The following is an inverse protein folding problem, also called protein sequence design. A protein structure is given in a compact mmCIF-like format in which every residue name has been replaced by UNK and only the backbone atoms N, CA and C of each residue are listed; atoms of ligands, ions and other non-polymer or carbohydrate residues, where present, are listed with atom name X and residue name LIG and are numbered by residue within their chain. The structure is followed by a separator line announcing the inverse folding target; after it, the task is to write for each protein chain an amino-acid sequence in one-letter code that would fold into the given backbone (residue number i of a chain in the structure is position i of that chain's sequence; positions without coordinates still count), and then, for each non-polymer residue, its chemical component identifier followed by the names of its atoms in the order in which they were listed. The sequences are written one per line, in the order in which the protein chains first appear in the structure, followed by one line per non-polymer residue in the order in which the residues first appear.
data_IF_250097920653
#
_entry.id   IF_250097920653
#
_cell.length_a   1.000
_cell.length_b   1.000
_cell.length_c   1.000
_cell.angle_alpha   90.00
_cell.angle_beta   90.00
_cell.angle_gamma   90.00
#
_symmetry.space_group_name_H-M   'P 1'
#
loop_
_entity.id
_entity.type
_entity.pdbx_description
1 polymer ?
#
# COMPACT_ATOMS: atom_id res chain seq x y z
N UNK A 1 -20.64 -0.72 -40.31
CA UNK A 1 -19.40 -1.38 -39.98
C UNK A 1 -19.97 -2.49 -39.10
N UNK A 2 -20.16 -3.89 -39.38
CA UNK A 2 -20.53 -4.79 -38.56
C UNK A 2 -19.32 -5.48 -37.66
N UNK A 3 -18.49 -5.16 -36.52
CA UNK A 3 -17.38 -6.05 -36.39
C UNK A 3 -17.99 -6.75 -35.24
N UNK A 4 -18.09 -8.32 -36.00
CA UNK A 4 -18.63 -9.33 -35.20
C UNK A 4 -18.60 -9.66 -34.01
N UNK A 5 -18.92 -9.46 -32.77
CA UNK A 5 -18.59 -9.66 -31.24
C UNK A 5 -17.76 -10.49 -31.21
N UNK A 6 -18.27 -12.04 -31.90
CA UNK A 6 -17.51 -13.02 -31.94
C UNK A 6 -15.83 -12.98 -32.24
N UNK A 7 -15.41 -12.16 -33.18
CA UNK A 7 -14.16 -11.63 -34.10
C UNK A 7 -13.50 -11.40 -33.21
N UNK A 8 -14.43 -10.21 -32.22
CA UNK A 8 -13.56 -9.58 -31.11
C UNK A 8 -13.00 -10.19 -29.87
N UNK A 9 -13.99 -11.23 -29.48
CA UNK A 9 -13.89 -12.04 -28.08
C UNK A 9 -12.98 -12.90 -28.22
N UNK A 10 -13.16 -13.49 -29.98
CA UNK A 10 -11.50 -14.60 -30.17
C UNK A 10 -10.39 -14.37 -30.47
N UNK A 11 -10.25 -12.63 -30.83
CA UNK A 11 -8.96 -11.55 -30.51
C UNK A 11 -8.53 -11.63 -29.17
N UNK A 12 -9.38 -11.28 -28.77
CA UNK A 12 -9.58 -10.57 -26.72
C UNK A 12 -8.93 -12.22 -25.85
N UNK A 13 -9.34 -13.15 -26.23
CA UNK A 13 -8.95 -14.20 -25.96
C UNK A 13 -7.70 -15.05 -26.37
N UNK A 14 -7.42 -15.22 -27.56
CA UNK A 14 -5.80 -15.49 -28.16
C UNK A 14 -5.30 -14.21 -27.60
N UNK A 15 -5.21 -12.95 -27.69
CA UNK A 15 -4.48 -12.38 -26.87
C UNK A 15 -4.04 -11.87 -25.30
N UNK A 16 -4.90 -12.51 -24.12
CA UNK A 16 -5.13 -13.02 -22.92
C UNK A 16 -4.18 -14.53 -23.50
N UNK A 17 -4.34 -15.59 -23.58
CA UNK A 17 -3.67 -16.67 -23.95
C UNK A 17 -2.02 -16.62 -24.08
N UNK A 18 -1.75 -15.46 -25.10
CA UNK A 18 -0.26 -15.44 -25.56
C UNK A 18 0.52 -14.33 -24.32
N UNK A 19 -0.57 -13.44 -24.07
CA UNK A 19 -0.22 -12.60 -22.40
C UNK A 19 -0.29 -13.86 -21.14
N UNK A 20 -0.78 -14.84 -21.02
CA UNK A 20 -0.68 -15.82 -20.33
C UNK A 20 0.96 -16.53 -19.76
N UNK A 21 1.30 -16.99 -21.92
CA UNK A 21 2.20 -17.47 -21.77
C UNK A 21 3.07 -16.83 -21.52
N UNK A 22 3.28 -15.22 -22.17
CA UNK A 22 4.22 -14.66 -21.67
C UNK A 22 4.65 -14.01 -20.20
N UNK A 23 3.56 -14.11 -19.61
CA UNK A 23 3.97 -14.12 -17.88
C UNK A 23 4.31 -15.47 -17.10
N UNK A 24 4.04 -17.19 -17.66
CA UNK A 24 4.69 -17.79 -17.49
C UNK A 24 6.50 -18.08 -18.05
N UNK A 25 6.65 -17.33 -18.93
CA UNK A 25 8.50 -17.27 -19.10
C UNK A 25 8.89 -16.28 -18.61
N UNK A 26 8.19 -15.04 -18.23
CA UNK A 26 9.04 -13.77 -17.35
C UNK A 26 7.75 -13.44 -16.17
N UNK A 27 7.75 -14.51 -15.53
CA UNK A 27 6.92 -13.80 -13.75
C UNK A 27 7.21 -12.45 -13.06
N UNK A 28 8.11 -11.99 -13.34
CA UNK A 28 8.42 -10.87 -12.92
C UNK A 28 8.38 -9.47 -13.45
N UNK A 29 7.59 -9.73 -15.22
CA UNK A 29 7.49 -8.62 -15.66
C UNK A 29 6.03 -7.72 -15.72
N UNK A 30 5.50 -6.43 -15.70
CA UNK A 30 4.59 -6.11 -15.79
C UNK A 30 4.05 -5.31 -17.03
N UNK A 31 3.19 -6.10 -17.99
CA UNK A 31 2.66 -5.82 -19.50
C UNK A 31 1.83 -4.57 -19.05
N UNK A 32 1.39 -3.99 -19.99
CA UNK A 32 0.59 -2.63 -20.44
C UNK A 32 0.11 -3.00 -21.61
N UNK A 33 -0.94 -3.80 -22.17
CA UNK A 33 -2.04 -4.02 -23.22
C UNK A 33 -2.44 -2.88 -24.11
N UNK A 34 -3.10 -2.43 -23.42
CA UNK A 34 -3.72 -1.18 -23.83
C UNK A 34 -3.16 -0.05 -23.93
N UNK A 35 -1.55 0.24 -23.65
CA UNK A 35 -0.58 1.08 -23.76
C UNK A 35 0.03 1.72 -25.57
N UNK A 36 -0.70 2.25 -25.99
CA UNK A 36 -0.61 2.53 -27.72
C UNK A 36 -0.53 1.74 -28.63
N UNK A 37 0.27 1.45 -29.95
CA UNK A 37 0.22 0.95 -30.91
C UNK A 37 1.31 0.97 -31.33
N UNK A 38 1.51 -0.56 -31.80
CA UNK A 38 2.77 -1.37 -32.29
C UNK A 38 3.86 -2.12 -31.13
N UNK A 39 5.04 -1.84 -31.41
CA UNK A 39 5.82 -2.38 -30.44
C UNK A 39 6.68 -1.33 -29.71
N UNK A 40 6.05 -1.45 -28.46
CA UNK A 40 6.42 -0.54 -27.19
C UNK A 40 6.91 -1.12 -25.75
N UNK A 41 7.95 -1.10 -25.58
CA UNK A 41 8.61 -0.92 -24.20
C UNK A 41 7.36 -1.39 -23.30
N UNK A 42 6.52 -1.07 -22.53
CA UNK A 42 5.86 -0.87 -22.20
C UNK A 42 4.50 -2.23 -22.26
N UNK A 43 4.56 -2.73 -24.04
CA UNK A 43 3.86 -3.89 -24.23
C UNK A 43 4.60 -4.95 -24.04
N UNK A 44 5.58 -5.01 -24.36
CA UNK A 44 6.71 -5.88 -23.89
C UNK A 44 7.26 -6.16 -22.41
N UNK A 45 6.90 -5.41 -21.49
CA UNK A 45 6.81 -5.42 -20.18
C UNK A 45 8.29 -5.16 -19.79
N UNK A 46 7.82 -4.61 -18.22
CA UNK A 46 8.86 -3.79 -17.39
C UNK A 46 8.99 -5.14 -16.65
N UNK A 47 10.56 -5.35 -16.50
CA UNK A 47 11.12 -5.98 -15.04
C UNK A 47 10.60 -5.48 -13.99
N UNK A 48 9.87 -6.11 -13.46
CA UNK A 48 9.63 -5.30 -11.70
C UNK A 48 10.29 -6.07 -10.86
N UNK A 49 11.75 -5.99 -9.97
CA UNK A 49 12.18 -7.02 -9.26
C UNK A 49 11.57 -5.96 -7.82
N UNK A 50 11.04 -6.69 -7.00
CA UNK A 50 11.02 -7.42 -5.22
C UNK A 50 12.08 -6.21 -4.56
N UNK A 51 12.94 -6.39 -5.20
CA UNK A 51 14.25 -6.51 -4.16
C UNK A 51 14.51 -5.89 -4.90
N UNK A 52 14.81 -4.37 -3.50
CA UNK A 52 15.40 -3.02 -3.84
C UNK A 52 17.20 -3.29 -3.91
N UNK A 53 17.85 -3.93 -2.54
CA UNK A 53 19.21 -4.27 -2.97
C UNK A 53 19.43 -5.33 -1.72
N UNK A 54 20.20 -6.04 -1.95
CA UNK A 54 20.64 -7.27 -0.83
C UNK A 54 22.10 -6.52 0.05
N UNK A 55 22.40 -6.19 0.92
CA UNK A 55 23.73 -5.73 2.12
C UNK A 55 24.88 -6.81 1.53
N UNK A 56 25.73 -6.66 1.06
CA UNK A 56 26.98 -7.08 0.70
C UNK A 56 27.67 -7.95 1.73
N UNK A 57 27.75 -8.96 1.66
CA UNK A 57 28.65 -9.93 2.98
C UNK A 57 27.65 -10.40 3.97
N UNK A 58 26.05 -9.88 3.79
CA UNK A 58 25.20 -10.78 4.22
C UNK A 58 23.53 -10.99 3.94
N UNK A 59 23.15 -11.80 4.55
CA UNK A 59 21.82 -12.52 4.04
C UNK A 59 20.80 -11.09 4.24
N UNK A 60 20.95 -10.20 3.78
CA UNK A 60 19.67 -9.16 4.15
C UNK A 60 19.41 -8.45 3.34
N UNK A 61 18.06 -8.94 2.61
CA UNK A 61 17.53 -8.07 1.40
C UNK A 61 16.65 -7.26 1.85
N UNK A 62 16.65 -5.94 1.40
CA UNK A 62 15.91 -4.72 1.35
C UNK A 62 14.89 -4.60 0.31
N UNK A 63 13.59 -4.82 0.77
CA UNK A 63 12.53 -4.24 -0.55
C UNK A 63 12.37 -3.23 -0.91
N UNK A 64 11.59 -2.95 -1.62
CA UNK A 64 11.06 -1.90 -2.36
C UNK A 64 10.01 -1.27 -1.45
N UNK A 65 9.15 -2.45 -1.01
CA UNK A 65 8.13 -2.14 -0.06
C UNK A 65 8.27 -1.19 0.92
N UNK A 66 9.26 -2.08 1.88
CA UNK A 66 9.80 -1.63 2.87
C UNK A 66 10.23 0.11 3.00
N UNK A 67 11.24 0.40 1.65
CA UNK A 67 11.68 1.33 1.53
C UNK A 67 10.54 2.35 1.31
N UNK A 68 9.91 1.99 0.20
CA UNK A 68 8.98 3.19 0.19
C UNK A 68 7.95 3.59 1.56
N UNK A 69 7.42 2.34 2.03
CA UNK A 69 6.73 3.37 3.27
C UNK A 69 8.23 3.66 4.37
N UNK A 70 9.12 3.62 4.75
CA UNK A 70 10.00 4.28 5.16
C UNK A 70 10.02 5.73 4.87
N UNK A 71 10.27 5.84 3.31
CA UNK A 71 10.45 6.98 2.85
C UNK A 71 9.01 7.62 3.04
N UNK A 72 7.96 7.46 3.02
CA UNK A 72 6.67 7.61 2.98
C UNK A 72 6.38 8.18 4.21
N UNK A 73 6.76 7.62 5.49
CA UNK A 73 6.98 8.01 6.97
C UNK A 73 7.37 9.19 7.17
N UNK A 74 8.90 9.41 6.56
CA UNK A 74 9.86 10.57 7.01
C UNK A 74 9.23 11.78 6.02
N UNK A 75 8.84 11.70 4.91
CA UNK A 75 8.11 12.68 3.81
C UNK A 75 6.35 13.55 4.84
N UNK A 76 6.26 12.23 5.77
CA UNK A 76 5.07 12.77 6.25
C UNK A 76 5.32 13.16 7.58
N UNK A 77 6.26 12.69 8.28
CA UNK A 77 6.67 13.65 9.67
C UNK A 77 7.60 14.72 9.50
N UNK A 78 8.32 14.73 8.10
CA UNK A 78 8.86 16.62 7.90
C UNK A 78 7.61 17.20 7.21
N UNK A 79 6.47 17.12 6.33
CA UNK A 79 5.54 17.70 6.06
C UNK A 79 5.10 18.07 7.30
N UNK A 80 4.32 17.40 8.81
CA UNK A 80 4.17 17.17 9.71
C UNK A 80 4.47 18.46 10.77
N UNK A 81 5.91 18.25 11.18
CA UNK A 81 6.84 19.10 12.20
C UNK A 81 6.98 20.41 11.36
N UNK A 82 7.08 20.44 9.69
CA UNK A 82 7.15 21.44 9.51
C UNK A 82 5.63 22.71 9.32
N UNK A 83 4.40 21.94 9.52
CA UNK A 83 3.27 22.60 9.53
C UNK A 83 2.24 22.66 10.77
N UNK A 84 3.27 21.77 12.00
CA UNK A 84 2.48 22.40 13.52
C UNK A 84 2.88 23.43 13.85
N UNK A 85 4.41 23.73 13.89
CA UNK A 85 3.91 25.63 14.83
C UNK A 85 2.82 26.37 13.73
N UNK A 86 3.35 26.42 12.67
CA UNK A 86 1.97 27.51 11.62
C UNK A 86 0.63 27.34 12.30
N UNK A 87 0.53 25.73 12.38
CA UNK A 87 -1.18 25.62 13.15
C UNK A 87 -1.24 25.86 14.42
N UNK A 88 0.01 26.69 15.24
CA UNK A 88 -0.05 26.86 16.35
C UNK A 88 -0.21 25.36 17.86
N UNK A 89 0.64 24.71 16.99
CA UNK A 89 0.71 22.96 17.79
C UNK A 89 2.29 23.09 18.08
N UNK A 90 2.94 23.15 19.55
CA UNK A 90 3.93 22.93 19.72
C UNK A 90 4.03 21.25 19.73
N UNK A 91 5.69 21.41 18.60
CA UNK A 91 6.20 20.23 17.97
C UNK A 91 6.14 19.15 19.37
N UNK A 92 6.73 19.96 20.99
CA UNK A 92 7.14 18.65 21.63
C UNK A 92 6.46 17.77 22.23
N UNK A 93 5.00 18.90 22.44
CA UNK A 93 3.53 18.16 23.22
C UNK A 93 3.33 16.93 21.59
N UNK A 94 3.07 17.81 20.72
CA UNK A 94 2.64 16.97 19.82
C UNK A 94 3.37 15.84 19.21
N UNK A 95 4.87 15.66 19.64
CA UNK A 95 4.67 13.99 19.34
C UNK A 95 4.70 13.30 20.60
N UNK A 96 4.48 13.28 21.38
CA UNK A 96 3.70 12.97 22.36
C UNK A 96 2.97 12.36 22.01
N UNK A 97 1.59 12.88 21.73
CA UNK A 97 0.42 12.41 20.34
C UNK A 97 0.97 11.47 19.95
N UNK A 98 1.37 12.09 18.61
CA UNK A 98 2.30 11.16 17.58
C UNK A 98 2.51 9.55 17.91
N UNK A 99 3.79 9.60 19.19
CA UNK A 99 3.84 8.30 19.42
C UNK A 99 2.91 7.38 20.25
N UNK A 100 1.86 7.70 20.64
CA UNK A 100 0.80 7.26 21.65
C UNK A 100 -0.32 7.54 20.49
N UNK A 101 -0.05 7.72 19.14
CA UNK A 101 -1.27 7.18 17.97
C UNK A 101 -0.61 5.87 17.36
N UNK A 102 0.97 5.88 17.26
CA UNK A 102 1.51 4.78 16.72
C UNK A 102 0.79 3.51 17.76
N UNK A 103 1.70 3.58 19.11
CA UNK A 103 1.19 2.84 19.75
C UNK A 103 -0.03 1.95 19.49
N UNK A 104 -1.33 3.22 19.69
CA UNK A 104 -2.45 3.14 19.78
C UNK A 104 -2.86 2.62 18.15
N UNK A 105 -2.42 2.63 17.30
CA UNK A 105 -2.39 2.08 15.75
C UNK A 105 -1.80 0.56 15.72
N UNK A 106 -1.01 0.10 16.62
CA UNK A 106 -0.41 -1.38 16.12
C UNK A 106 -1.44 -2.26 17.23
N UNK A 107 -1.97 -1.37 18.57
CA UNK A 107 -2.39 -2.55 19.09
C UNK A 107 -3.90 -2.79 18.49
N UNK A 108 -4.51 -1.66 18.38
CA UNK A 108 -6.05 -1.19 17.48
C UNK A 108 -5.72 -1.99 16.27
N UNK A 109 -4.95 -2.31 15.53
CA UNK A 109 -5.10 -3.22 14.61
C UNK A 109 -4.87 -4.88 14.92
N UNK A 110 -4.22 -4.78 15.69
CA UNK A 110 -3.84 -6.30 16.33
C UNK A 110 -5.58 -6.74 16.81
N UNK A 111 -5.82 -6.01 17.43
CA UNK A 111 -7.48 -6.11 18.67
C UNK A 111 -8.21 -6.27 17.52
N UNK A 112 -8.54 -5.00 16.88
CA UNK A 112 -9.73 -5.30 15.54
C UNK A 112 -9.33 -6.45 14.76
N UNK A 113 -8.61 -7.07 14.34
CA UNK A 113 -8.27 -8.27 13.72
C UNK A 113 -8.59 -9.58 13.98
N UNK A 114 -8.03 -9.65 15.52
CA UNK A 114 -8.34 -11.09 16.78
C UNK A 114 -9.90 -10.63 16.51
N UNK A 115 -10.87 -9.50 16.91
CA UNK A 115 -12.05 -9.86 16.96
C UNK A 115 -12.71 -9.93 15.99
N UNK A 116 -12.85 -9.90 14.51
CA UNK A 116 -13.29 -9.78 13.30
C UNK A 116 -12.57 -11.08 12.52
N UNK A 117 -11.59 -11.76 13.51
CA UNK A 117 -10.92 -12.66 12.20
C UNK A 117 -12.08 -14.07 13.09
N UNK A 118 -12.85 -14.70 11.99
CA UNK A 118 -13.38 -15.98 12.55
C UNK A 118 -12.74 -17.51 12.31
N UNK A 119 -11.62 -17.12 12.29
CA UNK A 119 -10.56 -18.53 12.46
C UNK A 119 -10.02 -19.26 13.95
N UNK A 120 -10.83 -18.60 15.03
CA UNK A 120 -10.60 -19.08 16.19
C UNK A 120 -9.45 -18.26 16.83
N UNK A 121 -9.01 -17.47 16.85
CA UNK A 121 -7.92 -16.74 17.18
C UNK A 121 -8.08 -16.38 18.59
N UNK A 122 -7.35 -16.85 19.68
CA UNK A 122 -7.35 -16.21 20.95
C UNK A 122 -6.42 -15.27 21.67
N UNK A 123 -6.95 -14.57 22.75
CA UNK A 123 -6.38 -13.69 23.30
C UNK A 123 -4.97 -13.91 23.51
N UNK A 124 -4.08 -14.87 23.17
CA UNK A 124 -3.16 -15.50 23.45
C UNK A 124 -2.11 -15.13 22.31
N UNK A 125 -3.03 -14.69 21.17
CA UNK A 125 -2.34 -14.63 19.18
C UNK A 125 -2.48 -13.64 19.34
N UNK A 126 -2.87 -12.08 20.35
CA UNK A 126 -2.60 -10.92 20.47
C UNK A 126 -0.92 -10.54 20.45
N UNK A 127 -0.46 -11.37 20.73
CA UNK A 127 1.13 -11.25 21.06
C UNK A 127 2.20 -11.58 19.91
N UNK A 128 1.12 -12.42 19.07
CA UNK A 128 1.94 -12.98 18.04
C UNK A 128 1.80 -11.51 16.32
N UNK A 129 2.64 -10.64 16.94
CA UNK A 129 2.70 -9.45 15.47
C UNK A 129 3.41 -9.97 14.29
N UNK A 130 4.27 -10.27 14.51
CA UNK A 130 5.09 -11.17 13.30
C UNK A 130 4.30 -11.80 12.27
N UNK A 131 3.64 -12.76 12.54
CA UNK A 131 2.55 -13.92 11.81
C UNK A 131 1.78 -13.05 11.27
N UNK A 132 1.93 -11.98 11.37
CA UNK A 132 0.65 -11.11 10.26
C UNK A 132 -0.61 -10.72 10.99
N UNK A 133 -1.60 -10.32 10.37
CA UNK A 133 -2.81 -10.26 11.01
C UNK A 133 -2.67 -8.62 11.83
N UNK A 134 -2.89 -7.45 10.59
CA UNK A 134 -3.11 -6.52 10.78
C UNK A 134 -4.38 -5.43 10.21
N UNK A 135 -4.91 -5.52 11.05
CA UNK A 135 -6.58 -4.79 10.14
C UNK A 135 -6.31 -2.83 10.16
N UNK A 136 -6.11 -2.70 9.06
CA UNK A 136 -6.09 -1.19 8.74
C UNK A 136 -7.35 -0.10 9.38
N UNK A 137 -8.33 -0.80 9.46
CA UNK A 137 -9.44 0.25 10.28
C UNK A 137 -9.57 0.40 11.90
N UNK A 138 -8.60 -1.41 12.52
CA UNK A 138 -8.47 -1.19 13.70
C UNK A 138 -7.14 -0.33 13.53
N UNK A 139 -6.27 -0.13 13.38
CA UNK A 139 -5.34 0.34 13.19
C UNK A 139 -5.50 1.76 13.13
N UNK A 140 -6.18 2.63 12.39
CA UNK A 140 -6.82 3.85 12.27
C UNK A 140 -7.79 4.61 13.50
N UNK A 141 -8.28 3.74 13.86
CA UNK A 141 -9.60 3.64 15.31
C UNK A 141 -8.34 4.02 16.73
N UNK A 142 -7.75 2.99 16.75
CA UNK A 142 -6.41 3.02 18.08
C UNK A 142 -5.49 4.40 17.90
N UNK A 143 -5.12 4.56 16.54
CA UNK A 143 -4.51 5.86 16.12
C UNK A 143 -4.74 7.15 16.82
N UNK A 144 -6.28 7.36 15.60
CA UNK A 144 -7.12 8.44 16.47
C UNK A 144 -7.46 8.58 18.02
N UNK A 145 -8.27 7.20 18.84
CA UNK A 145 -8.41 7.08 19.79
C UNK A 145 -7.02 7.80 20.74
N UNK A 146 -6.33 6.79 20.99
CA UNK A 146 -4.48 7.20 21.89
C UNK A 146 -4.25 8.17 21.39
N UNK A 147 -3.79 8.16 20.56
CA UNK A 147 -3.43 9.51 20.46
C UNK A 147 -4.06 10.79 20.05
N UNK A 148 -5.46 11.20 20.08
CA UNK A 148 -6.56 11.85 20.20
C UNK A 148 -6.28 12.27 21.92
N UNK A 149 -6.04 11.28 22.85
CA UNK A 149 -6.64 11.33 24.26
C UNK A 149 -4.93 11.82 24.83
N UNK A 150 -3.79 11.51 24.27
CA UNK A 150 -2.71 12.44 24.73
C UNK A 150 -2.64 13.75 23.88
N UNK A 151 -3.33 13.59 22.58
CA UNK A 151 -2.75 14.94 22.19
C UNK A 151 -3.91 16.20 23.00
N UNK A 152 -5.31 15.88 24.04
CA UNK A 152 -5.93 16.36 24.97
C UNK A 152 -5.45 16.56 25.72
N UNK A 153 -4.71 15.47 26.62
CA UNK A 153 -3.93 15.60 27.52
C UNK A 153 -2.72 15.99 27.79
N UNK A 154 -1.98 16.71 26.26
CA UNK A 154 -0.80 17.78 26.81
C UNK A 154 -1.54 19.23 26.21
N UNK A 155 -2.66 19.40 26.54
CA UNK A 155 -3.28 20.51 26.23
C UNK A 155 -3.09 21.16 24.64
N UNK A 156 -3.24 20.39 23.59
CA UNK A 156 -3.81 20.29 22.32
C UNK A 156 -4.61 20.34 21.93
N UNK A 157 -5.07 21.60 20.61
CA UNK A 157 -6.13 21.14 20.30
C UNK A 157 -6.38 19.99 19.23
N UNK A 158 -7.01 18.86 19.15
CA UNK A 158 -7.09 17.51 18.73
C UNK A 158 -7.67 18.08 17.40
N UNK A 159 -8.73 19.39 16.23
CA UNK A 159 -8.98 19.43 15.81
C UNK A 159 -7.43 20.08 14.65
N UNK A 160 -6.96 20.83 15.56
CA UNK A 160 -5.33 21.21 14.17
C UNK A 160 -5.00 20.51 14.80
N UNK A 161 -4.45 19.58 15.62
CA UNK A 161 -3.69 17.78 14.86
C UNK A 161 -4.36 17.23 14.44
N UNK A 162 -5.36 16.65 13.94
CA UNK A 162 -6.37 16.26 12.75
C UNK A 162 -6.04 16.90 11.43
N UNK A 163 -5.72 18.29 11.12
CA UNK A 163 -5.77 19.06 10.73
C UNK A 163 -4.11 19.09 9.78
N UNK A 164 -3.06 18.81 10.91
CA UNK A 164 -2.03 18.34 10.13
C UNK A 164 -1.85 16.96 9.82
N UNK A 165 -2.51 16.04 10.70
CA UNK A 165 -2.17 14.66 10.61
C UNK A 165 -3.08 14.17 9.11
N UNK A 166 -4.04 14.65 8.86
CA UNK A 166 -4.61 14.04 7.34
C UNK A 166 -3.81 14.26 6.30
N UNK A 167 -2.97 15.15 6.04
CA UNK A 167 -2.01 15.47 4.76
C UNK A 167 -1.16 14.56 4.96
N UNK A 168 -0.64 14.14 5.93
CA UNK A 168 -0.15 12.96 6.63
C UNK A 168 0.38 11.54 6.62
N UNK A 169 -0.85 11.33 6.45
CA UNK A 169 -1.62 10.13 6.56
C UNK A 169 -1.73 9.65 4.70
N UNK A 170 -2.58 10.82 3.76
CA UNK A 170 -2.42 10.65 2.72
C UNK A 170 -1.08 11.13 1.19
N UNK A 171 0.36 11.38 2.28
CA UNK A 171 1.40 11.70 1.96
C UNK A 171 1.84 9.59 1.92
N UNK A 172 1.09 9.18 2.89
CA UNK A 172 2.14 7.70 3.44
C UNK A 172 1.22 7.09 2.50
N UNK A 173 -0.34 7.49 1.80
CA UNK A 173 -0.67 6.45 1.08
C UNK A 173 -0.25 6.40 -0.15
N UNK A 174 0.08 7.83 -0.75
CA UNK A 174 0.56 7.87 -1.97
C UNK A 174 1.76 7.38 -2.36
N UNK A 175 2.76 7.66 -1.17
CA UNK A 175 4.08 6.43 -1.17
C UNK A 175 3.84 4.87 -1.16
N UNK A 176 2.63 4.73 -0.51
CA UNK A 176 2.70 2.84 -0.03
C UNK A 176 2.14 2.75 -1.58
N UNK A 177 1.04 3.26 -2.39
CA UNK A 177 0.87 2.56 -3.50
C UNK A 177 1.67 1.96 -4.63
N UNK A 178 2.66 2.99 -4.48
CA UNK A 178 4.05 2.54 -5.20
C UNK A 178 4.87 1.56 -4.51
N UNK A 179 4.58 1.14 -3.46
CA UNK A 179 4.51 -0.38 -2.66
C UNK A 179 4.25 -0.89 -3.59
N UNK A 180 2.89 -1.48 -3.50
CA UNK A 180 1.95 -2.12 -3.80
C UNK A 180 1.94 -2.31 -5.38
N UNK A 181 2.87 -1.63 -6.07
CA UNK A 181 3.05 -1.53 -7.72
C UNK A 181 3.84 -2.42 -7.75
N UNK A 182 5.37 -2.48 -6.51
CA UNK A 182 6.80 -3.03 -6.43
C UNK A 182 6.44 -4.52 -6.34
N UNK A 183 5.39 -4.43 -5.18
CA UNK A 183 5.11 -5.89 -4.92
C UNK A 183 3.52 -6.62 -6.06
N UNK A 184 2.96 -5.74 -6.55
CA UNK A 184 1.94 -6.64 -7.60
C UNK A 184 0.41 -6.64 -7.29
N UNK A 185 0.54 -5.98 -5.66
CA UNK A 185 -0.60 -6.77 -5.29
C UNK A 185 -1.61 -4.84 -4.88
N UNK A 186 -2.64 -5.44 -4.47
CA UNK A 186 -3.73 -4.17 -4.43
C UNK A 186 -4.31 -3.50 -5.27
N UNK A 187 -4.28 -4.36 -6.72
CA UNK A 187 -4.28 -3.99 -7.86
C UNK A 187 -5.84 -3.63 -7.94
N UNK A 188 -6.75 -2.53 -8.71
CA UNK A 188 -8.38 -2.62 -9.22
C UNK A 188 -8.41 -3.58 -9.92
N UNK A 189 -9.58 -3.57 -10.48
CA UNK A 189 -10.68 -4.08 -11.10
C UNK A 189 -10.07 -4.11 -12.86
N UNK A 190 -10.68 -5.12 -13.96
CA UNK A 190 -10.11 -4.99 -14.90
C UNK A 190 -11.01 -4.07 -16.08
N UNK A 191 -9.85 -3.17 -16.40
CA UNK A 191 -9.93 -1.97 -17.72
C UNK A 191 -9.35 -1.47 -18.65
N UNK A 192 -9.94 -1.08 -19.70
CA UNK A 192 -9.14 -1.13 -21.07
C UNK A 192 -8.66 0.17 -21.16
N UNK A 193 -8.22 0.93 -20.36
CA UNK A 193 -7.85 1.87 -20.21
C UNK A 193 -6.05 1.52 -20.85
N UNK A 194 -5.34 2.60 -21.25
CA UNK A 194 -4.16 2.67 -21.27
C UNK A 194 -3.28 2.34 -20.39
N UNK A 195 -3.52 2.64 -19.04
CA UNK A 195 -2.37 2.22 -17.84
C UNK A 195 -3.05 1.08 -17.19
N UNK A 196 -3.81 0.31 -18.11
CA UNK A 196 -4.47 -1.02 -17.07
C UNK A 196 -3.15 -1.92 -17.31
N UNK A 197 -2.83 -2.74 -16.31
CA UNK A 197 -1.71 -3.59 -15.51
C UNK A 197 -1.91 -4.98 -15.85
N UNK A 198 -1.19 -5.82 -16.36
CA UNK A 198 -1.23 -6.79 -16.21
C UNK A 198 0.23 -7.53 -15.64
N UNK A 199 -0.10 -8.49 -14.77
CA UNK A 199 1.13 -9.46 -14.30
C UNK A 199 1.28 -10.64 -14.01
N UNK A 200 1.58 -11.60 -13.17
CA UNK A 200 1.69 -12.60 -13.02
C UNK A 200 0.47 -13.09 -11.64
N UNK A 201 0.65 -12.20 -10.65
CA UNK A 201 -0.14 -12.05 -9.67
C UNK A 201 -1.77 -11.61 -10.17
N UNK A 202 -1.75 -10.45 -10.81
CA UNK A 202 -3.05 -9.82 -11.61
C UNK A 202 -3.80 -11.48 -12.03
N UNK A 203 -3.10 -12.02 -13.30
CA UNK A 203 -3.48 -13.02 -14.03
C UNK A 203 -3.88 -13.98 -13.61
N UNK A 204 -4.03 -13.73 -11.97
CA UNK A 204 -4.62 -15.06 -11.34
C UNK A 204 -6.14 -14.70 -11.28
N UNK A 205 -5.94 -13.32 -11.66
CA UNK A 205 -7.72 -13.14 -11.14
C UNK A 205 -8.59 -12.46 -11.96
N UNK A 206 -7.70 -13.08 -13.45
CA UNK A 206 -8.41 -12.53 -14.65
C UNK A 206 -9.33 -14.19 -14.94
N UNK A 207 -10.71 -14.12 -14.94
CA UNK A 207 -11.36 -15.54 -15.49
C UNK A 207 -12.32 -14.92 -16.63
#
# INVERSE_FOLDING_TARGET
MNINIMTALTALASDTAAVREKLRENPDKVYFPNFGSGDNILREGISIDRVAFTVPGTNFTIYWYGLLIGIGILLAMLYGYRKMRPCGIDPDRATDGVIGGVIGAILGARLYYIVFNTEGLTLADFFKIRDGGLAIYGGLIGAVLVGGIITKLRGLRLSAMLDVTAPCFFIGQCVGRWGNFFNQEAFGANTDKPWGMLSRMTAQFID
#
